data_IF_135150576233
#
_entry.id   IF_135150576233
#
_cell.length_a   1.000
_cell.length_b   1.000
_cell.length_c   1.000
_cell.angle_alpha   90.00
_cell.angle_beta   90.00
_cell.angle_gamma   90.00
#
_symmetry.space_group_name_H-M   'P 1'
#
loop_
_entity.id
_entity.type
_entity.pdbx_description
1 polymer ?
#
# COMPACT_ATOMS: atom_id res chain seq x y z
N UNK A 1 3.37 2.36 -24.28
CA UNK A 1 4.21 1.74 -24.73
C UNK A 1 4.57 0.72 -25.28
N UNK A 2 3.52 -0.90 -24.70
CA UNK A 2 3.09 -1.87 -25.56
C UNK A 2 2.69 -1.80 -26.87
N UNK A 3 1.64 -0.87 -26.80
CA UNK A 3 1.14 -0.99 -28.64
C UNK A 3 1.63 -0.19 -29.52
N UNK A 4 2.71 0.88 -28.89
CA UNK A 4 3.43 1.33 -29.89
C UNK A 4 4.25 0.74 -30.24
N UNK A 5 5.43 -0.51 -29.79
CA UNK A 5 5.95 -1.59 -30.28
C UNK A 5 5.24 -2.64 -31.15
N UNK A 6 3.62 -2.77 -31.11
CA UNK A 6 3.40 -3.35 -31.98
C UNK A 6 2.69 -2.80 -33.40
N UNK A 7 2.97 -1.61 -33.19
CA UNK A 7 2.27 -0.66 -34.36
C UNK A 7 3.71 -0.22 -34.84
N UNK A 8 4.83 -0.29 -34.79
CA UNK A 8 5.97 -0.02 -35.43
C UNK A 8 6.42 -1.16 -36.17
N UNK A 9 6.50 -2.49 -35.18
CA UNK A 9 6.47 -3.46 -35.97
C UNK A 9 5.45 -4.41 -37.63
N UNK A 10 4.59 -3.74 -37.11
CA UNK A 10 3.51 -3.52 -37.99
C UNK A 10 3.47 -3.16 -39.44
N UNK A 11 4.05 -1.91 -38.97
CA UNK A 11 4.74 -0.16 -40.22
C UNK A 11 6.06 -1.53 -40.71
N UNK A 12 6.93 -1.51 -40.19
CA UNK A 12 8.01 -2.68 -40.98
C UNK A 12 7.52 -3.86 -41.29
N UNK A 13 6.37 -3.97 -41.76
CA UNK A 13 6.11 -5.35 -42.35
C UNK A 13 5.08 -6.64 -41.94
N UNK A 14 5.81 -6.65 -40.38
CA UNK A 14 5.02 -7.73 -39.51
C UNK A 14 3.65 -7.46 -39.60
N UNK A 15 3.02 -9.35 -39.44
CA UNK A 15 1.23 -9.12 -39.39
C UNK A 15 1.44 -9.21 -37.80
N UNK A 16 0.13 -8.99 -37.22
CA UNK A 16 -0.63 -8.41 -35.91
C UNK A 16 0.00 -9.89 -34.81
N UNK A 17 -0.05 -11.17 -35.49
CA UNK A 17 -0.03 -13.06 -35.18
C UNK A 17 1.52 -12.78 -34.82
N UNK A 18 2.86 -12.25 -35.64
CA UNK A 18 3.86 -12.52 -35.37
C UNK A 18 4.55 -11.45 -34.18
N UNK A 19 3.59 -10.30 -34.37
CA UNK A 19 4.05 -9.17 -33.54
C UNK A 19 3.99 -9.65 -32.03
N UNK A 20 2.47 -10.29 -31.63
CA UNK A 20 2.25 -10.66 -30.42
C UNK A 20 2.93 -12.07 -29.94
N UNK A 21 3.11 -12.87 -31.26
CA UNK A 21 3.69 -13.56 -30.73
C UNK A 21 5.07 -13.50 -30.48
N UNK A 22 6.20 -12.77 -30.77
CA UNK A 22 7.06 -12.24 -29.94
C UNK A 22 7.47 -11.30 -28.89
N UNK A 23 5.98 -10.53 -28.32
CA UNK A 23 5.76 -9.92 -27.51
C UNK A 23 5.00 -11.43 -26.38
N UNK A 24 4.96 -12.44 -26.41
CA UNK A 24 4.00 -13.22 -25.85
C UNK A 24 2.99 -12.81 -25.10
N UNK A 25 1.87 -12.26 -26.49
CA UNK A 25 0.94 -11.66 -26.38
C UNK A 25 -0.35 -12.36 -27.59
N UNK A 26 -1.53 -12.52 -27.10
CA UNK A 26 -2.54 -12.94 -27.63
C UNK A 26 -3.14 -11.65 -28.92
N UNK A 27 -3.21 -11.71 -29.87
CA UNK A 27 -4.00 -10.69 -31.05
C UNK A 27 -4.75 -10.13 -30.26
N UNK A 28 -5.92 -11.07 -29.71
CA UNK A 28 -6.86 -10.57 -29.18
C UNK A 28 -6.83 -9.74 -27.85
N UNK A 29 -5.50 -9.79 -26.89
CA UNK A 29 -5.27 -8.71 -26.39
C UNK A 29 -5.53 -7.12 -26.85
N UNK A 30 -4.11 -7.42 -27.57
CA UNK A 30 -3.89 -5.86 -28.45
C UNK A 30 -5.26 -5.33 -28.98
N UNK A 31 -6.11 -5.92 -30.00
CA UNK A 31 -7.18 -5.72 -30.55
C UNK A 31 -8.33 -5.17 -29.06
N UNK A 32 -8.23 -5.77 -27.91
CA UNK A 32 -9.00 -5.23 -27.11
C UNK A 32 -8.45 -4.30 -26.12
N UNK A 33 -6.99 -3.89 -26.31
CA UNK A 33 -6.89 -2.75 -25.78
C UNK A 33 -6.93 -1.25 -26.89
N UNK A 34 -6.74 -1.82 -27.88
CA UNK A 34 -6.96 -0.28 -28.72
C UNK A 34 -8.89 0.07 -28.69
N UNK A 35 -9.17 -0.60 -28.48
CA UNK A 35 -10.57 -0.22 -28.07
C UNK A 35 -11.18 0.71 -27.25
N UNK A 36 -11.70 1.82 -27.63
CA UNK A 36 -12.03 2.84 -26.48
C UNK A 36 -12.45 2.70 -25.18
N UNK A 37 -13.03 1.69 -24.97
CA UNK A 37 -13.69 1.19 -23.84
C UNK A 37 -13.16 0.51 -22.63
N UNK A 38 -11.67 -0.28 -23.08
CA UNK A 38 -10.54 -0.97 -22.37
C UNK A 38 -9.21 0.59 -22.73
N UNK A 39 -9.07 0.88 -23.46
CA UNK A 39 -8.10 2.20 -23.18
C UNK A 39 -7.66 2.53 -21.77
N UNK A 40 -8.36 2.64 -20.57
CA UNK A 40 -7.54 2.78 -19.60
C UNK A 40 -7.68 1.14 -18.72
N UNK A 41 -6.35 0.98 -18.29
CA UNK A 41 -6.29 -0.29 -17.27
C UNK A 41 -7.85 -0.48 -15.93
N UNK A 42 -8.30 -1.40 -16.63
CA UNK A 42 -9.77 -1.29 -15.67
C UNK A 42 -9.41 -2.48 -14.53
N UNK A 43 -8.07 -2.76 -13.72
CA UNK A 43 -7.51 -3.46 -12.64
C UNK A 43 -7.93 -2.50 -11.38
N UNK A 44 -9.11 -2.23 -11.26
CA UNK A 44 -9.35 -1.82 -10.04
C UNK A 44 -9.38 -2.87 -9.22
N UNK A 45 -8.61 -2.05 -8.45
CA UNK A 45 -8.22 -3.26 -7.16
C UNK A 45 -9.65 -3.94 -5.93
N UNK A 46 -8.89 -3.97 -4.90
CA UNK A 46 -10.77 -4.88 -4.21
C UNK A 46 -11.70 -3.79 -4.42
N UNK A 47 -12.89 -3.89 -4.47
CA UNK A 47 -14.12 -3.27 -4.30
C UNK A 47 -14.24 -2.88 -2.60
N UNK A 48 -13.71 -4.03 -1.80
CA UNK A 48 -14.22 -4.22 -0.81
C UNK A 48 -12.98 -3.76 -0.15
N UNK A 49 -13.13 -2.92 1.70
CA UNK A 49 -12.31 -2.92 2.74
C UNK A 49 -11.91 -4.63 3.43
N UNK A 50 -10.65 -4.51 3.87
CA UNK A 50 -10.80 -6.40 4.61
C UNK A 50 -11.53 -5.82 6.08
N UNK A 51 -12.20 -7.16 6.10
CA UNK A 51 -12.79 -7.05 6.97
C UNK A 51 -12.64 -7.03 8.99
N UNK A 52 -11.39 -6.99 8.87
CA UNK A 52 -10.19 -6.83 10.06
C UNK A 52 -9.86 -5.52 10.31
N UNK A 53 -10.79 -4.30 8.86
CA UNK A 53 -9.84 -2.82 8.98
C UNK A 53 -10.35 -1.98 10.61
N UNK A 54 -9.34 -1.58 11.11
CA UNK A 54 -9.82 -0.91 11.91
C UNK A 54 -10.69 0.70 11.81
N UNK A 55 -11.77 0.55 11.97
CA UNK A 55 -12.69 1.21 12.18
C UNK A 55 -12.01 3.21 12.64
N UNK A 56 -12.66 4.45 12.24
CA UNK A 56 -12.04 5.41 12.64
C UNK A 56 -12.07 5.52 14.27
N UNK A 57 -13.34 4.95 15.15
CA UNK A 57 -13.15 5.23 16.46
C UNK A 57 -12.16 4.20 17.20
N UNK A 58 -11.99 3.21 16.21
CA UNK A 58 -10.81 2.29 17.15
C UNK A 58 -9.32 2.70 16.65
N UNK A 59 -9.09 3.83 15.74
CA UNK A 59 -8.03 4.23 15.51
C UNK A 59 -8.05 5.69 16.60
N UNK A 60 -9.17 6.27 16.80
CA UNK A 60 -9.20 7.04 17.73
C UNK A 60 -8.89 6.61 18.96
N UNK A 61 -9.19 5.82 19.45
CA UNK A 61 -8.98 4.77 20.86
C UNK A 61 -7.42 4.52 20.96
N UNK A 62 -6.88 4.49 20.01
CA UNK A 62 -4.97 3.95 19.87
C UNK A 62 -4.57 5.11 19.93
N UNK A 63 -4.94 6.33 19.55
CA UNK A 63 -4.53 7.53 19.50
C UNK A 63 -4.35 8.32 20.76
N UNK A 64 -5.77 8.14 21.08
CA UNK A 64 -5.83 8.29 22.69
C UNK A 64 -4.70 7.73 23.97
N UNK A 65 -4.81 6.50 23.96
CA UNK A 65 -4.10 5.69 24.16
C UNK A 65 -3.02 6.20 24.31
N UNK A 66 -2.11 6.13 23.41
CA UNK A 66 -1.10 6.18 23.24
C UNK A 66 -0.14 7.36 23.25
N UNK A 67 -1.50 9.00 23.87
CA UNK A 67 -1.09 10.04 23.98
C UNK A 67 -1.21 10.21 25.90
N UNK A 68 -1.54 9.28 26.20
CA UNK A 68 -2.16 9.32 27.72
C UNK A 68 -0.84 9.79 28.35
N UNK A 69 -0.82 10.60 29.36
CA UNK A 69 0.50 10.76 30.31
C UNK A 69 1.42 9.50 30.86
N UNK A 70 0.70 8.39 31.11
CA UNK A 70 0.90 6.69 31.61
C UNK A 70 1.98 6.25 30.07
N UNK A 71 1.58 6.19 28.89
CA UNK A 71 1.98 5.65 27.67
C UNK A 71 2.42 6.20 27.23
N UNK A 72 2.50 7.69 27.13
CA UNK A 72 3.17 8.62 26.27
C UNK A 72 4.49 8.94 25.72
N UNK A 73 5.32 8.22 26.50
CA UNK A 73 6.72 7.94 26.26
C UNK A 73 7.44 6.56 26.19
N UNK A 74 6.41 5.61 25.76
CA UNK A 74 6.70 3.93 25.43
C UNK A 74 6.30 4.03 24.13
N UNK A 75 7.07 3.13 23.38
CA UNK A 75 7.22 3.42 21.78
C UNK A 75 6.33 1.81 22.18
N UNK A 76 5.52 1.87 20.54
CA UNK A 76 4.24 0.50 20.40
C UNK A 76 5.08 -0.88 21.16
N UNK A 77 6.35 -1.01 20.36
CA UNK A 77 6.91 -2.45 21.40
C UNK A 77 7.32 -2.58 22.58
N UNK A 78 6.68 -1.45 23.39
CA UNK A 78 6.50 -0.90 25.19
C UNK A 78 5.19 -1.23 25.74
N UNK A 79 4.28 -0.62 24.75
CA UNK A 79 2.97 0.07 25.11
C UNK A 79 2.16 -1.44 25.00
N UNK A 80 2.28 -2.02 24.13
CA UNK A 80 1.21 -3.48 23.24
C UNK A 80 1.52 -4.14 25.11
N UNK A 81 2.89 -4.93 25.09
CA UNK A 81 3.16 -5.88 26.03
C UNK A 81 2.44 -5.23 27.59
N UNK A 82 3.25 -4.16 28.01
CA UNK A 82 2.68 -3.25 29.10
C UNK A 82 0.89 -3.20 28.96
N UNK A 83 0.31 -3.30 27.96
CA UNK A 83 -1.42 -3.48 27.43
C UNK A 83 -1.62 -4.71 27.84
N UNK A 84 -0.95 -5.22 27.43
CA UNK A 84 -1.15 -7.13 27.67
C UNK A 84 -1.04 -7.67 29.11
N UNK A 85 0.17 -7.05 29.56
CA UNK A 85 0.05 -7.45 31.13
C UNK A 85 -1.36 -6.62 31.98
N UNK A 86 -2.07 -6.32 31.28
CA UNK A 86 -2.94 -5.73 31.92
C UNK A 86 -4.21 -6.38 31.85
N UNK A 87 -4.40 -7.44 30.55
CA UNK A 87 -5.05 -7.82 30.42
C UNK A 87 -5.72 -6.93 28.96
N UNK A 88 -5.30 -6.05 28.54
CA UNK A 88 -6.06 -5.07 27.74
C UNK A 88 -5.48 -5.38 26.18
N UNK A 89 -6.41 -5.64 25.33
CA UNK A 89 -5.75 -5.41 23.82
C UNK A 89 -7.12 -4.91 23.12
N UNK A 90 -5.82 -4.06 22.21
CA UNK A 90 -7.25 -3.01 21.36
C UNK A 90 -6.31 -2.69 19.71
N UNK A 91 -5.20 -3.48 19.84
CA UNK A 91 -4.21 -3.74 18.51
C UNK A 91 -3.01 -4.69 18.30
N UNK A 92 -2.78 -5.06 17.13
CA UNK A 92 -1.51 -5.22 17.33
C UNK A 92 -0.25 -4.37 17.43
N UNK A 93 1.01 -4.72 17.61
CA UNK A 93 2.13 -3.50 17.34
C UNK A 93 1.90 -3.01 16.05
N UNK A 94 2.33 -3.61 15.12
CA UNK A 94 1.84 -3.16 14.07
C UNK A 94 0.75 -2.01 13.38
N UNK A 95 -0.35 -2.01 13.89
CA UNK A 95 -1.92 -1.36 13.85
C UNK A 95 -1.03 -0.27 14.93
N UNK A 96 -0.81 -0.23 15.70
CA UNK A 96 -0.05 1.10 16.59
C UNK A 96 0.40 1.76 15.41
N UNK A 97 1.62 1.10 15.27
CA UNK A 97 2.62 1.95 14.08
C UNK A 97 2.50 2.30 12.62
N UNK A 98 0.97 1.31 12.12
CA UNK A 98 0.54 2.38 11.25
C UNK A 98 -0.23 3.60 11.56
N UNK A 99 -0.99 3.41 12.61
CA UNK A 99 -1.72 4.49 13.05
C UNK A 99 -1.01 5.61 13.32
N UNK A 100 0.20 5.24 13.95
CA UNK A 100 0.80 6.57 14.36
C UNK A 100 1.58 6.95 13.75
N UNK A 101 1.78 6.25 12.51
CA UNK A 101 2.43 7.32 11.41
C UNK A 101 1.70 7.95 10.67
N UNK A 102 0.42 7.22 10.42
CA UNK A 102 -0.71 8.08 9.50
C UNK A 102 -0.44 9.31 10.10
N UNK A 103 -0.80 9.56 11.95
CA UNK A 103 -0.67 10.97 12.61
C UNK A 103 0.38 11.77 12.56
N UNK A 104 1.35 11.11 12.09
CA UNK A 104 2.94 11.88 12.42
C UNK A 104 3.26 12.03 13.55
N UNK A 105 3.07 10.84 14.43
CA UNK A 105 3.64 10.71 15.90
C UNK A 105 4.58 9.90 16.19
N UNK A 106 5.43 9.04 15.24
CA UNK A 106 6.66 8.42 15.46
C UNK A 106 7.85 9.00 15.43
N UNK A 107 7.72 10.51 15.25
CA UNK A 107 8.69 11.51 15.26
C UNK A 107 10.01 10.71 16.21
N UNK A 108 11.51 11.12 16.11
CA UNK A 108 11.98 11.12 16.92
C UNK A 108 12.33 11.41 18.05
N UNK A 109 11.96 11.19 19.03
CA UNK A 109 11.71 12.02 20.75
C UNK A 109 13.13 12.44 21.45
N UNK A 110 13.70 11.67 20.60
CA UNK A 110 15.55 11.88 21.23
C UNK A 110 16.66 12.90 20.45
N UNK A 111 17.32 13.73 21.43
CA UNK A 111 18.30 14.61 20.82
C UNK A 111 19.33 14.02 19.81
N UNK A 112 19.25 13.12 19.13
CA UNK A 112 19.85 12.41 18.71
C UNK A 112 20.08 12.95 17.19
N UNK A 113 20.70 13.21 16.74
CA UNK A 113 20.22 13.17 15.20
C UNK A 113 20.11 12.21 14.50
N UNK A 114 19.56 11.84 13.29
CA UNK A 114 19.47 11.08 12.54
C UNK A 114 20.96 10.86 12.21
N UNK A 115 21.27 9.11 11.81
CA UNK A 115 22.58 8.64 11.13
C UNK A 115 22.53 9.68 9.57
N UNK A 116 23.67 10.10 9.04
CA UNK A 116 23.77 10.64 7.84
C UNK A 116 24.69 9.30 6.85
N UNK A 117 23.90 9.11 6.24
CA UNK A 117 24.19 8.15 5.31
C UNK A 117 25.75 8.76 4.46
N UNK A 118 26.79 8.33 4.69
CA UNK A 118 28.08 8.29 4.00
C UNK A 118 28.14 7.99 2.70
#
# INVERSE_FOLDING_TARGET
MTLALVDEAMRRGATLEAACERLGLVPRTVQRWRRPATAQDRRCGPRTSPGNRLTQAERQRILALANREEFRDMSPKQLVPALADRGEYLASESSFYRVLREAKQLAHRGRARAPVAR
#
